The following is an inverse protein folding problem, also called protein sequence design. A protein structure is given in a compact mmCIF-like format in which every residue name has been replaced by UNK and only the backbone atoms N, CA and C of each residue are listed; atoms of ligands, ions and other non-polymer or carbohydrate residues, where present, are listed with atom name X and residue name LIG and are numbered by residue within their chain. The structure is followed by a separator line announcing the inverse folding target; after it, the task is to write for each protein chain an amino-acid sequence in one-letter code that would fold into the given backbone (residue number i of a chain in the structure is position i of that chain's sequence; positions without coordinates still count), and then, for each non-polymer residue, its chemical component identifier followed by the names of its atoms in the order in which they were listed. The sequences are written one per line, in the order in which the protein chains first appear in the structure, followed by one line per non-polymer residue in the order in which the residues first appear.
data_IF_784194050808
#
_entry.id   IF_784194050808
#
_cell.length_a   1.000
_cell.length_b   1.000
_cell.length_c   1.000
_cell.angle_alpha   90.00
_cell.angle_beta   90.00
_cell.angle_gamma   90.00
#
_symmetry.space_group_name_H-M   'P 1'
#
loop_
_entity.id
_entity.type
_entity.pdbx_description
1 polymer ?
#
# COMPACT_ATOMS: atom_id res chain seq x y z
N UNK A 1 -31.90 -14.62 -18.73
CA UNK A 1 -31.24 -13.51 -18.05
C UNK A 1 -31.06 -12.76 -16.99
N UNK A 2 -31.19 -13.63 -15.68
CA UNK A 2 -31.40 -13.56 -14.46
C UNK A 2 -30.65 -14.30 -13.25
N UNK A 3 -29.58 -15.25 -13.99
CA UNK A 3 -28.42 -15.63 -13.02
C UNK A 3 -27.18 -14.92 -12.77
N UNK A 4 -26.76 -14.17 -12.75
CA UNK A 4 -25.49 -13.36 -13.21
C UNK A 4 -25.36 -12.49 -11.55
N UNK A 5 -26.71 -12.28 -11.09
CA UNK A 5 -26.30 -11.36 -10.21
C UNK A 5 -25.68 -11.11 -8.79
N UNK A 6 -25.82 -12.57 -7.88
CA UNK A 6 -25.32 -12.52 -6.53
C UNK A 6 -23.68 -12.33 -6.89
N UNK A 7 -23.20 -13.03 -7.58
CA UNK A 7 -21.75 -13.02 -7.96
C UNK A 7 -20.84 -11.79 -8.33
N UNK A 8 -21.64 -10.91 -8.91
CA UNK A 8 -20.75 -9.87 -9.06
C UNK A 8 -21.77 -8.67 -8.01
N UNK A 9 -22.35 -8.77 -7.27
CA UNK A 9 -22.35 -8.05 -6.33
C UNK A 9 -21.34 -8.49 -5.15
N UNK A 10 -21.21 -9.19 -4.57
CA UNK A 10 -19.81 -10.37 -3.60
C UNK A 10 -18.52 -9.98 -4.06
N UNK A 11 -18.58 -9.66 -5.51
CA UNK A 11 -17.23 -9.58 -5.95
C UNK A 11 -16.90 -7.83 -5.47
N UNK A 12 -17.97 -7.03 -5.70
CA UNK A 12 -17.74 -5.38 -5.49
C UNK A 12 -17.98 -5.54 -4.12
N UNK A 13 -18.73 -5.96 -3.29
CA UNK A 13 -18.47 -5.68 -1.81
C UNK A 13 -17.32 -5.72 -1.10
N UNK A 14 -16.57 -7.00 -1.47
CA UNK A 14 -15.11 -7.45 -1.51
C UNK A 14 -14.06 -6.93 -1.87
N UNK A 15 -14.22 -6.26 -2.66
CA UNK A 15 -12.97 -5.18 -3.53
C UNK A 15 -13.40 -3.95 -2.84
N UNK A 16 -14.56 -3.62 -2.06
CA UNK A 16 -14.80 -2.49 -1.59
C UNK A 16 -14.09 -2.68 -0.38
N UNK A 17 -14.39 -3.36 0.55
CA UNK A 17 -14.02 -3.46 1.93
C UNK A 17 -12.73 -3.47 1.99
N UNK A 18 -11.81 -3.92 0.80
CA UNK A 18 -10.10 -4.24 0.68
C UNK A 18 -9.71 -2.66 0.52
N UNK A 19 -10.65 -2.28 -0.49
CA UNK A 19 -10.17 -0.77 -0.41
C UNK A 19 -10.33 0.16 0.79
N UNK A 20 -11.27 -0.09 1.67
CA UNK A 20 -11.12 0.96 2.78
C UNK A 20 -10.61 0.18 3.36
N UNK A 21 -10.17 -1.09 3.99
CA UNK A 21 -8.80 -1.04 4.98
C UNK A 21 -7.98 -0.66 4.14
N UNK A 22 -7.29 -1.05 3.07
CA UNK A 22 -6.43 -0.11 2.48
C UNK A 22 -6.00 1.00 2.87
N UNK A 23 -7.26 1.96 2.92
CA UNK A 23 -6.95 3.40 2.70
C UNK A 23 -6.72 4.13 4.36
N UNK A 24 -7.55 3.33 4.97
CA UNK A 24 -7.27 3.70 6.70
C UNK A 24 -5.84 3.40 7.13
N UNK A 25 -5.55 1.95 6.58
CA UNK A 25 -3.79 1.89 6.71
C UNK A 25 -3.10 2.59 5.94
N UNK A 26 -3.53 2.97 4.54
CA UNK A 26 -2.23 3.98 4.27
C UNK A 26 -2.17 5.57 5.31
N UNK A 27 -3.14 5.78 5.36
CA UNK A 27 -3.84 6.81 6.87
C UNK A 27 -3.30 6.83 7.87
N UNK A 28 -3.49 5.86 8.57
CA UNK A 28 -2.68 5.67 9.43
C UNK A 28 -0.85 5.77 9.42
N UNK A 29 -0.49 5.14 8.29
CA UNK A 29 0.80 5.23 8.08
C UNK A 29 1.29 6.83 7.99
N UNK A 30 0.32 7.43 7.46
CA UNK A 30 0.97 8.98 7.07
C UNK A 30 1.03 9.27 7.86
N UNK A 31 -0.45 9.47 9.05
CA UNK A 31 -0.03 10.19 10.28
C UNK A 31 0.54 9.84 11.16
N UNK A 32 0.96 8.68 10.89
CA UNK A 32 1.90 8.23 12.29
C UNK A 32 3.48 8.74 11.57
N UNK A 33 3.96 8.75 10.11
CA UNK A 33 4.85 9.31 10.06
C UNK A 33 5.07 10.89 10.24
N UNK A 34 3.98 11.84 9.65
CA UNK A 34 3.64 12.73 9.90
C UNK A 34 3.80 13.42 11.33
N UNK A 35 3.12 12.57 12.42
CA UNK A 35 3.35 12.91 13.71
C UNK A 35 5.00 12.69 14.40
N UNK A 36 5.73 11.59 13.85
CA UNK A 36 7.37 11.46 14.06
C UNK A 36 8.30 12.68 14.55
N UNK A 37 8.29 13.19 15.30
CA UNK A 37 8.79 14.07 15.99
C UNK A 37 9.53 14.09 17.37
N UNK A 38 10.77 14.17 17.44
CA UNK A 38 11.32 14.04 18.72
C UNK A 38 12.61 14.71 19.21
N UNK A 39 12.40 15.89 19.99
CA UNK A 39 13.64 16.63 20.48
C UNK A 39 14.36 16.26 21.49
N UNK A 40 15.41 16.01 21.38
CA UNK A 40 16.28 15.74 22.35
C UNK A 40 17.22 16.52 22.91
N UNK A 41 17.16 17.02 24.65
CA UNK A 41 18.13 17.70 25.11
C UNK A 41 19.53 17.07 25.33
N UNK A 42 20.79 17.16 24.38
CA UNK A 42 22.15 16.82 24.95
C UNK A 42 22.57 18.05 26.06
N UNK A 43 23.19 16.90 27.19
CA UNK A 43 23.99 18.19 28.29
C UNK A 43 24.99 18.23 27.96
N UNK A 44 25.66 18.96 26.32
CA UNK A 44 27.14 19.34 26.53
C UNK A 44 27.05 20.17 24.74
N UNK A 45 25.85 19.73 24.15
CA UNK A 45 25.42 20.52 22.56
C UNK A 45 24.41 20.97 23.09
N UNK A 46 23.86 22.15 21.90
CA UNK A 46 22.67 22.85 22.02
C UNK A 46 21.77 21.40 21.39
N UNK A 47 20.20 21.40 22.13
CA UNK A 47 18.95 20.50 22.18
C UNK A 47 18.58 19.99 20.21
N UNK A 48 19.37 18.72 20.15
CA UNK A 48 18.93 18.32 18.70
C UNK A 48 17.75 17.71 18.53
N UNK A 49 16.82 18.61 17.36
CA UNK A 49 15.57 18.06 16.97
C UNK A 49 15.78 17.40 15.77
N UNK A 50 15.22 16.14 15.87
CA UNK A 50 15.10 15.02 15.06
C UNK A 50 14.00 14.64 14.59
N UNK A 51 13.38 15.23 13.75
CA UNK A 51 11.90 15.28 12.81
C UNK A 51 12.32 14.35 11.91
N UNK A 52 11.51 13.16 11.08
CA UNK A 52 11.29 12.14 10.35
C UNK A 52 11.13 12.35 9.15
N UNK A 53 10.52 14.04 9.27
CA UNK A 53 10.59 15.04 7.69
C UNK A 53 11.79 15.74 7.84
N UNK A 54 13.15 15.31 8.05
CA UNK A 54 14.10 15.56 7.44
C UNK A 54 15.13 14.43 6.38
N UNK A 55 14.42 13.42 6.81
CA UNK A 55 14.60 12.41 6.00
C UNK A 55 13.86 12.22 4.92
N UNK A 56 14.10 12.74 3.56
CA UNK A 56 13.76 12.62 2.40
C UNK A 56 12.50 11.41 2.25
N UNK A 57 13.22 10.31 2.57
CA UNK A 57 12.50 9.18 2.32
C UNK A 57 11.33 8.60 2.91
N UNK A 58 11.33 9.74 4.04
CA UNK A 58 10.29 9.24 5.23
C UNK A 58 9.38 10.26 4.76
N UNK A 59 9.58 11.18 4.30
CA UNK A 59 8.46 12.06 3.48
C UNK A 59 8.08 12.15 2.64
N UNK A 60 8.98 11.22 1.46
CA UNK A 60 8.11 10.57 0.34
C UNK A 60 7.48 9.08 0.49
N UNK A 61 7.42 8.73 1.81
CA UNK A 61 6.50 7.52 2.17
C UNK A 61 4.90 8.56 2.71
N UNK A 62 5.20 9.16 3.83
CA UNK A 62 4.14 10.01 3.66
C UNK A 62 3.33 10.58 2.72
N UNK A 63 3.72 10.82 1.36
CA UNK A 63 3.70 11.79 0.36
C UNK A 63 2.44 10.54 -0.31
N UNK A 64 3.57 9.59 -0.72
CA UNK A 64 2.58 8.08 -1.58
C UNK A 64 1.72 7.67 -0.41
N UNK A 65 1.45 7.75 0.26
CA UNK A 65 0.54 7.09 1.41
C UNK A 65 -0.75 7.74 1.68
N UNK A 66 -0.22 9.35 1.74
CA UNK A 66 -1.28 10.26 0.96
C UNK A 66 -2.08 10.44 -0.09
N UNK A 67 -1.08 9.98 -0.99
CA UNK A 67 -1.83 10.08 -2.46
C UNK A 67 -2.66 9.07 -2.56
N UNK A 68 -2.43 7.60 -2.25
CA UNK A 68 -3.19 6.51 -2.46
C UNK A 68 -4.26 6.64 -1.40
N UNK A 69 -4.16 7.07 -0.01
CA UNK A 69 -5.43 7.15 0.38
C UNK A 69 -6.45 8.05 0.01
N UNK A 70 -5.87 9.32 -0.54
CA UNK A 70 -7.23 9.75 -1.21
C UNK A 70 -7.67 9.15 -2.91
N UNK A 71 -6.83 8.63 -3.52
CA UNK A 71 -7.28 7.98 -4.25
C UNK A 71 -8.17 6.78 -3.99
N UNK A 72 -7.79 6.15 -3.13
CA UNK A 72 -9.21 5.13 -2.23
C UNK A 72 -10.18 5.69 -2.03
N UNK A 73 -10.15 6.76 -1.51
CA UNK A 73 -11.27 7.20 -1.01
C UNK A 73 -12.29 8.15 -2.54
N UNK A 74 -11.25 8.55 -3.15
CA UNK A 74 -11.90 9.14 -4.67
C UNK A 74 -12.81 7.92 -4.94
N UNK A 75 -12.44 6.89 -5.20
CA UNK A 75 -12.34 5.62 -5.94
C UNK A 75 -13.81 5.18 -4.95
N UNK A 76 -14.17 5.24 -4.09
CA UNK A 76 -14.85 5.08 -3.15
C UNK A 76 -16.46 5.90 -3.63
N UNK A 77 -16.26 6.86 -3.65
CA UNK A 77 -17.06 8.27 -4.01
C UNK A 77 -17.75 7.88 -5.31
N UNK A 78 -16.87 6.67 -6.20
CA UNK A 78 -17.15 7.04 -8.06
C UNK A 78 -18.66 6.30 -7.61
N UNK A 79 -19.38 6.80 -8.62
CA UNK A 79 -20.88 5.75 -9.08
C UNK A 79 -20.37 4.52 -9.87
N UNK A 80 -21.07 3.42 -9.38
CA UNK A 80 -20.96 1.83 -9.69
C UNK A 80 -21.30 1.68 -11.23
N UNK A 81 -21.55 2.69 -11.94
CA UNK A 81 -22.40 2.65 -13.63
C UNK A 81 -21.15 3.10 -14.85
N UNK A 82 -20.52 3.25 -14.34
CA UNK A 82 -19.44 3.89 -15.20
C UNK A 82 -18.22 2.81 -15.64
N UNK A 83 -17.71 3.24 -17.25
CA UNK A 83 -17.17 1.98 -17.83
C UNK A 83 -15.67 2.04 -17.45
N UNK A 84 -15.25 2.72 -16.22
CA UNK A 84 -13.89 2.39 -15.62
C UNK A 84 -13.48 1.99 -15.09
N UNK A 85 -14.21 0.47 -14.33
CA UNK A 85 -14.15 -0.10 -13.71
C UNK A 85 -12.68 -0.81 -14.28
N UNK A 86 -11.90 -0.99 -15.66
CA UNK A 86 -11.16 -1.59 -16.07
C UNK A 86 -10.09 -0.78 -16.02
N UNK A 87 -9.66 0.64 -15.62
CA UNK A 87 -8.94 1.67 -15.39
C UNK A 87 -8.89 1.50 -14.02
N UNK A 88 -9.53 1.29 -13.06
CA UNK A 88 -9.58 1.29 -11.33
C UNK A 88 -9.30 0.21 -10.85
N UNK A 89 -8.31 -1.03 -11.75
CA UNK A 89 -7.44 -2.36 -11.75
C UNK A 89 -6.55 -2.03 -12.21
N UNK A 90 -6.08 -0.95 -13.09
CA UNK A 90 -4.98 -0.94 -13.78
C UNK A 90 -4.40 0.80 -12.25
N UNK A 91 -5.06 1.62 -12.38
CA UNK A 91 -4.68 1.86 -11.63
C UNK A 91 -4.04 1.91 -9.89
N UNK A 92 -4.91 0.43 -9.12
CA UNK A 92 -4.52 -0.42 -8.06
C UNK A 92 -3.14 -1.02 -8.20
N UNK A 93 -2.75 -1.74 -9.73
CA UNK A 93 -1.84 -2.08 -9.64
C UNK A 93 -0.41 -1.03 -9.92
N UNK A 94 -1.15 0.34 -10.20
CA UNK A 94 0.13 1.79 -10.10
C UNK A 94 0.25 1.45 -8.37
N UNK A 95 -1.00 1.85 -7.86
CA UNK A 95 -0.19 2.22 -6.25
C UNK A 95 -0.08 0.64 -5.13
N UNK A 96 -0.43 -0.12 -5.78
CA UNK A 96 0.65 -1.14 -5.35
C UNK A 96 2.24 -1.20 -5.29
N UNK A 97 2.74 -0.83 -6.97
CA UNK A 97 3.80 -1.25 -7.03
C UNK A 97 4.12 0.45 -6.44
N UNK A 98 3.48 1.57 -6.61
CA UNK A 98 4.38 2.36 -5.74
C UNK A 98 4.09 2.28 -4.34
N UNK A 99 3.75 1.80 -3.05
CA UNK A 99 3.37 1.39 -2.07
C UNK A 99 5.21 0.65 -1.94
N UNK A 100 4.90 -0.29 -2.92
CA UNK A 100 5.96 -1.50 -2.56
C UNK A 100 7.27 -1.14 -2.30
N UNK A 101 7.70 0.26 -3.61
CA UNK A 101 8.75 0.22 -3.97
C UNK A 101 9.15 1.65 -2.63
N UNK A 102 8.11 2.23 -2.00
CA UNK A 102 8.38 3.41 -1.26
C UNK A 102 8.33 2.58 0.31
N UNK A 103 8.06 1.67 0.60
CA UNK A 103 7.98 0.90 1.88
C UNK A 103 9.17 0.13 1.85
N UNK A 104 9.56 -0.58 0.92
CA UNK A 104 11.33 -1.14 0.70
C UNK A 104 11.99 -0.15 1.01
N UNK A 105 12.16 1.04 0.41
CA UNK A 105 13.01 2.28 0.48
C UNK A 105 13.19 2.80 2.06
N UNK A 106 12.02 2.62 2.98
CA UNK A 106 11.61 3.13 3.79
C UNK A 106 12.01 2.42 4.74
N UNK A 107 11.98 1.25 4.82
CA UNK A 107 12.00 -0.05 5.83
C UNK A 107 14.20 0.00 5.57
N UNK A 108 14.46 -0.42 4.81
CA UNK A 108 15.83 0.21 4.71
C UNK A 108 17.01 1.27 5.31
N UNK A 109 16.09 2.34 5.10
CA UNK A 109 16.51 3.96 5.94
C UNK A 109 15.92 3.65 7.71
N UNK A 110 14.53 2.37 7.71
CA UNK A 110 14.61 2.67 9.34
C UNK A 110 15.71 1.56 10.16
N UNK A 111 15.59 0.89 9.36
CA UNK A 111 16.94 -0.54 9.64
C UNK A 111 18.07 0.20 9.83
N UNK A 112 18.60 1.08 8.75
CA UNK A 112 19.91 1.99 9.48
C UNK A 112 19.79 2.80 10.95
N UNK A 113 18.78 3.57 10.86
CA UNK A 113 18.50 4.06 11.88
C UNK A 113 18.42 2.99 13.67
N UNK A 114 17.82 2.07 13.41
CA UNK A 114 17.52 1.06 14.56
C UNK A 114 19.05 0.29 14.74
N UNK A 115 19.52 -0.05 13.61
CA UNK A 115 20.98 -0.54 14.09
C UNK A 115 22.46 -0.36 13.57
N UNK A 116 22.62 1.24 13.22
CA UNK A 116 23.58 1.49 12.77
C UNK A 116 24.45 0.79 11.46
N UNK A 117 25.29 1.41 10.77
CA UNK A 117 26.22 0.93 10.88
C UNK A 117 27.75 1.18 10.51
N UNK A 118 28.69 0.38 11.49
CA UNK A 118 30.04 0.84 12.05
C UNK A 118 30.90 1.16 10.71
N UNK A 119 30.78 0.94 9.71
CA UNK A 119 31.50 0.76 8.50
C UNK A 119 31.51 2.50 7.49
N UNK A 120 30.00 2.48 7.73
CA UNK A 120 29.26 3.85 7.06
C UNK A 120 29.42 5.01 8.22
N UNK A 121 30.40 5.00 9.27
CA UNK A 121 29.75 5.88 10.66
C UNK A 121 28.37 6.08 10.84
N UNK A 122 27.88 5.28 10.74
CA UNK A 122 25.95 5.85 11.00
C UNK A 122 25.93 4.95 12.68
N UNK A 123 25.39 6.40 13.39
CA UNK A 123 25.11 5.51 14.78
C UNK A 123 23.73 5.06 14.95
N UNK A 124 23.11 4.45 15.56
CA UNK A 124 21.96 4.05 16.07
C UNK A 124 21.08 5.02 16.73
N UNK A 125 19.86 6.05 15.82
CA UNK A 125 19.29 6.87 16.16
C UNK A 125 18.26 6.43 17.44
N UNK A 126 17.61 5.11 17.29
CA UNK A 126 16.48 4.56 17.99
C UNK A 126 16.58 4.66 18.77
N UNK A 127 17.74 4.59 20.22
CA UNK A 127 18.32 4.23 21.47
C UNK A 127 18.56 5.39 22.22
N UNK A 128 18.69 6.74 20.74
CA UNK A 128 18.15 7.78 22.12
C UNK A 128 16.77 8.51 21.75
N UNK A 129 16.04 8.20 20.65
CA UNK A 129 14.52 8.69 20.32
C UNK A 129 13.79 7.61 20.09
N UNK A 130 13.31 6.71 21.04
CA UNK A 130 12.13 5.86 21.33
C UNK A 130 11.03 5.62 20.83
N UNK A 131 10.51 7.08 21.23
CA UNK A 131 9.14 7.76 20.95
C UNK A 131 8.75 7.49 19.14
N UNK A 132 9.74 8.65 18.34
CA UNK A 132 10.34 8.67 17.04
C UNK A 132 10.28 7.16 16.79
N UNK A 133 11.15 6.64 16.92
CA UNK A 133 11.71 5.17 16.36
C UNK A 133 10.01 4.06 16.56
N UNK A 134 9.37 4.66 17.65
CA UNK A 134 8.20 3.75 17.83
C UNK A 134 6.78 4.38 16.95
N UNK A 135 6.76 5.36 16.34
CA UNK A 135 6.29 5.89 15.78
C UNK A 135 6.27 5.72 14.15
N UNK A 136 7.74 5.41 13.62
CA UNK A 136 8.04 5.44 12.24
C UNK A 136 7.94 4.03 12.23
N UNK A 137 7.89 3.34 13.91
CA UNK A 137 7.76 1.84 13.21
C UNK A 137 5.97 1.22 12.97
N UNK A 138 5.48 1.57 13.52
CA UNK A 138 4.23 1.99 13.49
C UNK A 138 3.76 2.57 11.88
N UNK A 139 4.12 3.49 11.51
CA UNK A 139 3.84 3.93 10.40
C UNK A 139 4.60 2.80 9.22
N UNK A 140 5.83 2.60 9.40
CA UNK A 140 6.34 1.47 8.24
C UNK A 140 5.04 0.26 8.18
N UNK A 141 5.05 -0.55 9.30
CA UNK A 141 4.00 -1.53 9.57
C UNK A 141 2.64 -1.19 8.80
N UNK A 142 2.09 0.10 9.41
CA UNK A 142 0.90 0.52 8.43
C UNK A 142 0.82 0.50 7.06
N UNK A 143 1.79 0.59 6.45
CA UNK A 143 2.57 0.49 5.03
C UNK A 143 2.07 -0.51 4.57
N UNK A 144 3.39 -1.40 5.02
CA UNK A 144 2.77 -2.51 4.45
C UNK A 144 1.88 -3.86 4.46
N UNK A 145 0.50 -3.07 5.93
CA UNK A 145 -0.74 -3.61 5.37
C UNK A 145 -1.17 -2.45 4.26
N UNK A 146 -1.42 -1.68 4.08
CA UNK A 146 -1.56 -1.40 2.96
C UNK A 146 -1.32 -1.81 1.68
N UNK A 147 -0.57 -2.31 2.07
CA UNK A 147 0.46 -2.71 0.56
C UNK A 147 -0.10 -4.36 0.28
N UNK A 148 -0.20 -4.76 1.50
CA UNK A 148 -0.80 -6.25 1.51
C UNK A 148 -2.49 -6.16 1.11
N UNK A 149 -3.26 -5.25 1.28
CA UNK A 149 -4.31 -5.10 1.59
C UNK A 149 -4.45 -5.01 -0.33
N UNK A 150 -3.44 -3.84 -1.00
CA UNK A 150 -4.14 -3.89 -2.47
C UNK A 150 -3.55 -5.14 -2.96
N UNK A 151 -2.35 -5.67 -2.46
CA UNK A 151 -1.99 -7.08 -3.41
C UNK A 151 -3.08 -7.78 -3.60
N UNK A 152 -3.65 -8.13 -2.37
CA UNK A 152 -4.96 -9.27 -2.03
C UNK A 152 -6.17 -8.88 -3.19
N UNK A 153 -6.14 -7.49 -3.15
CA UNK A 153 -7.58 -6.83 -4.10
C UNK A 153 -6.75 -7.18 -5.92
N UNK A 154 -6.07 -7.07 -5.72
CA UNK A 154 -5.31 -7.44 -7.42
C UNK A 154 -5.43 -8.62 -7.51
N UNK A 155 -4.91 -9.48 -6.39
CA UNK A 155 -4.79 -10.96 -7.06
C UNK A 155 -6.35 -11.80 -7.13
N UNK A 156 -7.16 -11.06 -5.89
CA UNK A 156 -9.22 -11.46 -6.29
C UNK A 156 -9.45 -11.01 -7.69
N UNK A 157 -9.16 -9.82 -7.68
CA UNK A 157 -9.60 -9.46 -9.10
C UNK A 157 -9.32 -10.22 -10.45
N UNK A 158 -8.31 -10.65 -10.28
CA UNK A 158 -7.30 -11.55 -11.32
C UNK A 158 -7.78 -12.91 -11.27
N UNK A 159 -8.37 -13.28 -10.07
CA UNK A 159 -8.62 -15.29 -9.95
C UNK A 159 -9.93 -14.97 -10.34
N UNK A 160 -10.49 -13.75 -10.17
CA UNK A 160 -11.98 -13.35 -10.87
C UNK A 160 -11.92 -13.69 -12.12
N UNK A 161 -11.55 -13.22 -12.69
CA UNK A 161 -11.05 -12.54 -14.04
C UNK A 161 -10.54 -13.97 -15.33
N UNK A 162 -9.58 -14.70 -14.80
CA UNK A 162 -9.09 -15.87 -15.33
C UNK A 162 -10.14 -17.36 -14.66
N UNK A 163 -11.11 -17.04 -13.84
CA UNK A 163 -11.73 -18.26 -13.54
C UNK A 163 -12.67 -18.78 -14.97
N UNK A 164 -13.32 -17.89 -15.51
CA UNK A 164 -14.29 -18.26 -17.11
C UNK A 164 -13.31 -18.72 -17.87
N UNK A 165 -11.74 -18.58 -17.89
CA UNK A 165 -11.06 -19.06 -18.62
C UNK A 165 -10.00 -20.37 -18.92
N UNK A 166 -10.20 -20.71 -17.40
CA UNK A 166 -9.71 -22.19 -16.72
C UNK A 166 -10.62 -23.07 -16.80
N UNK A 167 -12.39 -22.62 -17.02
CA UNK A 167 -13.28 -23.66 -16.87
C UNK A 167 -13.53 -23.52 -18.42
N UNK A 168 -13.35 -23.09 -19.29
CA UNK A 168 -13.52 -23.22 -20.73
C UNK A 168 -12.75 -24.36 -21.27
N UNK A 169 -13.60 -25.34 -21.32
CA UNK A 169 -12.74 -26.75 -22.20
C UNK A 169 -12.79 -26.06 -23.54
N UNK A 170 -11.50 -26.32 -24.54
CA UNK A 170 -10.96 -25.76 -25.55
C UNK A 170 -12.28 -26.59 -26.53
N UNK A 171 -12.98 -25.51 -27.50
CA UNK A 171 -13.46 -25.72 -28.48
C UNK A 171 -12.86 -26.89 -29.41
N UNK A 172 -13.74 -28.06 -29.45
CA UNK A 172 -13.73 -28.92 -30.29
C UNK A 172 -14.12 -28.16 -31.85
N UNK A 173 -12.86 -28.09 -32.26
CA UNK A 173 -13.44 -27.34 -33.66
C UNK A 173 -14.28 -28.68 -34.91
N UNK A 174 -15.49 -27.97 -35.32
CA UNK A 174 -16.02 -29.30 -36.17
C UNK A 174 -15.55 -29.94 -36.86
N UNK A 175 -15.40 -31.17 -36.67
CA UNK A 175 -14.91 -31.81 -37.95
C UNK A 175 -14.98 -31.39 -39.56
N UNK A 176 -14.26 -31.27 -40.62
CA UNK A 176 -14.04 -30.90 -41.82
C UNK A 176 -15.33 -31.65 -42.47
N UNK A 177 -15.66 -30.54 -43.22
CA UNK A 177 -17.10 -31.81 -44.36
C UNK A 177 -16.37 -32.62 -45.10
N UNK A 178 -17.19 -33.63 -44.78
CA UNK A 178 -16.47 -35.22 -45.69
C UNK A 178 -17.30 -34.75 -47.31
N UNK A 179 -16.32 -34.67 -48.22
CA UNK A 179 -16.36 -34.38 -49.88
C UNK A 179 -17.14 -35.95 -49.91
#
# INVERSE_FOLDING_TARGET
MSDAEPSALFRTKCTLALRVLAALASLVAAIAMGISHETVPLPSLHSIKIEAKDVSCFMYFMGINSIVSAYSFLVLLLPKTSLLWRSIVASDMVAAMLLASINSATLGMFYMEMKGNTHAQWSPICDLVSSYCTRVLTAVTAGYIALGMYFFNIIFCLCMALNPLLLQAPKKEPPPPKK
#
